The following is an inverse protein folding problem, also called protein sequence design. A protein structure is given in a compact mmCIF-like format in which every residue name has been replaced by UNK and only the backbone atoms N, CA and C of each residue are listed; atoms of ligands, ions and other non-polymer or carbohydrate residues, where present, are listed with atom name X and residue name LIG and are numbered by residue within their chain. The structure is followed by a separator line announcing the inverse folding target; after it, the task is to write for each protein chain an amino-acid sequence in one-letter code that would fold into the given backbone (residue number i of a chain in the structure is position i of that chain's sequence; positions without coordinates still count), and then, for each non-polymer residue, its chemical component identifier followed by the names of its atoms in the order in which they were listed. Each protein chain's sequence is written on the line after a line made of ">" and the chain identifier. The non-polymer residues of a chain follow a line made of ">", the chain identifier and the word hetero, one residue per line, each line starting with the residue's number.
data_IF_288223266674
#
_entry.id   IF_288223266674
#
_cell.length_a   1.000
_cell.length_b   1.000
_cell.length_c   1.000
_cell.angle_alpha   90.00
_cell.angle_beta   90.00
_cell.angle_gamma   90.00
#
_symmetry.space_group_name_H-M   'P 1'
#
loop_
_entity.id
_entity.type
_entity.pdbx_description
1 polymer ?
#
# COMPACT_ATOMS: atom_id res chain seq x y z
N UNK A 1 -36.11 -7.59 -98.21
CA UNK A 1 -36.53 -6.38 -97.46
C UNK A 1 -36.42 -6.73 -96.27
N UNK A 2 -34.95 -6.34 -95.68
CA UNK A 2 -34.57 -6.52 -94.57
C UNK A 2 -34.72 -5.34 -93.50
N UNK A 3 -35.60 -6.11 -92.15
CA UNK A 3 -35.88 -5.54 -91.05
C UNK A 3 -35.17 -4.99 -89.87
N UNK A 4 -34.27 -3.85 -89.40
CA UNK A 4 -33.97 -3.41 -88.88
C UNK A 4 -34.22 -3.27 -87.50
N UNK A 5 -33.20 -4.44 -86.51
CA UNK A 5 -33.53 -4.26 -85.00
C UNK A 5 -33.29 -3.19 -84.42
N UNK A 6 -33.84 -2.81 -83.31
CA UNK A 6 -33.31 -1.61 -82.62
C UNK A 6 -32.20 -1.96 -81.67
N UNK A 7 -31.29 -1.05 -81.13
CA UNK A 7 -30.33 -1.47 -80.02
C UNK A 7 -30.74 -1.20 -78.95
N UNK A 8 -30.41 -2.17 -78.00
CA UNK A 8 -30.57 -2.15 -76.60
C UNK A 8 -29.50 -1.63 -75.83
N UNK A 9 -30.05 -0.99 -74.85
CA UNK A 9 -29.15 0.21 -74.17
C UNK A 9 -28.90 -0.88 -72.88
N UNK A 10 -27.32 -0.76 -72.82
CA UNK A 10 -27.21 -1.28 -71.47
C UNK A 10 -27.42 -0.81 -69.80
N UNK A 11 -27.63 -2.10 -69.84
CA UNK A 11 -28.49 -1.95 -67.59
C UNK A 11 -27.19 -1.00 -67.04
N UNK A 12 -27.92 0.22 -66.77
CA UNK A 12 -26.88 0.90 -65.11
C UNK A 12 -27.57 -0.08 -64.21
N UNK A 13 -26.99 -0.60 -63.62
CA UNK A 13 -27.04 -1.14 -61.82
C UNK A 13 -26.05 -2.12 -61.23
N UNK A 14 -24.64 -1.76 -61.94
CA UNK A 14 -24.07 -2.45 -60.82
C UNK A 14 -22.87 -1.70 -60.09
N UNK A 15 -22.99 -0.46 -59.65
CA UNK A 15 -22.31 0.36 -58.64
C UNK A 15 -22.44 1.09 -57.98
N UNK A 16 -23.60 0.16 -57.15
CA UNK A 16 -24.41 0.13 -55.76
C UNK A 16 -24.08 -1.33 -54.71
N UNK A 17 -23.12 -2.49 -55.30
CA UNK A 17 -23.27 -2.83 -53.95
C UNK A 17 -22.14 -2.81 -53.85
N UNK A 18 -20.82 -2.27 -54.14
CA UNK A 18 -19.69 -2.21 -53.59
C UNK A 18 -19.85 -1.42 -52.37
N UNK A 19 -20.40 -0.09 -52.52
CA UNK A 19 -20.18 0.56 -50.95
C UNK A 19 -20.93 -0.45 -49.69
N UNK A 20 -21.77 -1.26 -50.13
CA UNK A 20 -22.81 -1.80 -49.49
C UNK A 20 -22.03 -3.06 -48.53
N UNK A 21 -21.05 -3.93 -49.36
CA UNK A 21 -19.82 -5.02 -48.76
C UNK A 21 -19.04 -3.98 -47.71
N UNK A 22 -18.72 -3.30 -48.25
CA UNK A 22 -17.16 -2.17 -47.49
C UNK A 22 -18.14 -1.94 -46.05
N UNK A 23 -19.19 -1.54 -46.22
CA UNK A 23 -19.87 -0.85 -45.20
C UNK A 23 -20.10 -2.34 -44.00
N UNK A 24 -20.33 -3.32 -44.46
CA UNK A 24 -20.58 -4.69 -44.57
C UNK A 24 -19.11 -4.98 -43.34
N UNK A 25 -18.19 -5.01 -44.02
CA UNK A 25 -16.71 -5.28 -43.71
C UNK A 25 -16.34 -4.25 -42.37
N UNK A 26 -16.67 -3.22 -42.98
CA UNK A 26 -16.35 -1.70 -41.69
C UNK A 26 -17.29 -2.22 -40.64
N UNK A 27 -18.41 -3.07 -40.43
CA UNK A 27 -19.21 -3.09 -39.14
C UNK A 27 -18.88 -3.76 -38.91
N UNK A 28 -18.42 -4.77 -39.54
CA UNK A 28 -18.12 -6.64 -39.13
C UNK A 28 -16.48 -6.10 -37.63
N UNK A 29 -15.82 -5.41 -38.62
CA UNK A 29 -14.76 -4.98 -38.26
C UNK A 29 -14.86 -4.24 -37.12
N UNK A 30 -15.29 -3.31 -36.92
CA UNK A 30 -15.80 -2.56 -35.64
C UNK A 30 -16.46 -3.79 -34.23
N UNK A 31 -17.50 -4.38 -34.36
CA UNK A 31 -18.15 -5.39 -34.51
C UNK A 31 -16.52 -6.00 -33.27
N UNK A 32 -16.23 -6.90 -33.95
CA UNK A 32 -15.29 -7.69 -33.71
C UNK A 32 -13.61 -7.34 -33.02
N UNK A 33 -13.51 -5.72 -33.30
CA UNK A 33 -12.11 -5.05 -32.18
C UNK A 33 -12.19 -5.03 -30.51
N UNK A 34 -13.57 -4.97 -29.98
CA UNK A 34 -13.45 -4.71 -28.83
C UNK A 34 -13.30 -6.16 -27.45
N UNK A 35 -12.82 -7.20 -28.90
CA UNK A 35 -12.61 -8.36 -27.62
C UNK A 35 -10.88 -8.44 -27.75
N UNK A 36 -10.20 -7.65 -28.29
CA UNK A 36 -8.46 -7.30 -28.00
C UNK A 36 -8.42 -6.50 -26.78
N UNK A 37 -9.22 -6.71 -25.78
CA UNK A 37 -8.85 -5.54 -24.76
C UNK A 37 -7.04 -6.14 -24.29
N UNK A 38 -6.50 -5.10 -24.36
CA UNK A 38 -4.78 -5.27 -23.94
C UNK A 38 -5.06 -5.40 -22.03
N UNK A 39 -4.54 -6.29 -22.31
CA UNK A 39 -4.11 -6.60 -20.75
C UNK A 39 -2.94 -6.09 -20.38
N UNK A 40 -2.91 -5.08 -20.03
CA UNK A 40 -1.64 -4.73 -18.89
C UNK A 40 -1.31 -5.09 -17.82
N UNK A 41 -0.20 -5.57 -17.26
CA UNK A 41 0.25 -5.92 -16.10
C UNK A 41 1.00 -5.12 -15.03
N UNK A 42 0.34 -4.98 -13.86
CA UNK A 42 1.16 -3.85 -13.18
C UNK A 42 1.22 -4.70 -12.07
N UNK A 43 2.81 -4.53 -11.71
CA UNK A 43 3.25 -4.94 -10.19
C UNK A 43 4.23 -3.81 -9.47
N UNK A 44 4.15 -3.92 -8.50
CA UNK A 44 4.82 -3.20 -7.68
C UNK A 44 5.69 -4.39 -6.81
N UNK A 45 7.20 -3.55 -7.73
CA UNK A 45 8.37 -4.15 -5.96
C UNK A 45 8.72 -4.00 -4.54
N UNK A 46 8.29 -4.17 -3.50
CA UNK A 46 8.99 -3.77 -2.43
C UNK A 46 10.41 -4.24 -1.56
N UNK A 47 11.12 -3.29 -1.89
CA UNK A 47 12.41 -3.88 -0.94
C UNK A 47 12.95 -3.10 0.06
N UNK A 48 13.83 -3.51 0.68
CA UNK A 48 13.80 -2.58 2.09
C UNK A 48 15.47 -3.27 2.79
N UNK A 49 15.64 -2.17 3.37
CA UNK A 49 16.89 -1.83 4.23
C UNK A 49 16.83 -2.19 5.25
N UNK A 50 17.20 -3.13 6.71
CA UNK A 50 17.32 -3.83 6.18
C UNK A 50 15.94 -5.39 6.10
N UNK A 51 16.45 -6.42 5.05
CA UNK A 51 15.50 -7.11 4.27
C UNK A 51 14.78 -8.15 5.59
N UNK A 52 14.20 -8.49 5.34
CA UNK A 52 12.81 -9.29 5.89
C UNK A 52 12.12 -8.49 6.79
N UNK A 53 11.62 -7.56 6.28
CA UNK A 53 10.85 -6.68 7.04
C UNK A 53 9.61 -6.63 6.24
N UNK A 54 8.78 -6.42 7.45
CA UNK A 54 6.99 -7.09 7.43
C UNK A 54 6.44 -6.12 6.94
N UNK A 55 5.67 -5.99 6.08
CA UNK A 55 4.90 -4.88 5.03
C UNK A 55 3.19 -5.45 5.38
N UNK A 56 2.90 -3.92 5.37
CA UNK A 56 1.22 -3.55 5.18
C UNK A 56 1.10 -2.52 3.81
N UNK A 57 0.56 -2.56 3.39
CA UNK A 57 -0.34 -1.94 2.24
C UNK A 57 -1.58 -1.29 2.46
N UNK A 58 -1.70 -0.70 2.41
CA UNK A 58 -3.91 -0.39 2.45
C UNK A 58 -4.15 -0.73 3.86
N UNK A 59 -3.29 -0.79 5.07
CA UNK A 59 -3.54 -1.71 6.28
C UNK A 59 -4.04 -2.96 6.24
N UNK A 60 -3.71 -3.84 4.85
CA UNK A 60 -3.75 -5.67 5.29
C UNK A 60 -1.97 -5.97 4.94
N UNK A 61 -2.11 -6.95 5.69
CA UNK A 61 -0.44 -7.38 5.54
C UNK A 61 -0.28 -8.17 4.31
N UNK A 62 1.20 -7.40 3.80
CA UNK A 62 1.27 -8.64 2.48
C UNK A 62 2.26 -9.51 2.57
N UNK A 63 3.18 -9.05 3.46
CA UNK A 63 4.18 -10.26 3.33
C UNK A 63 5.56 -9.76 4.18
N UNK A 64 6.81 -9.93 3.65
CA UNK A 64 7.92 -10.02 3.98
C UNK A 64 8.94 -9.13 2.88
N UNK A 65 9.40 -8.52 3.34
CA UNK A 65 10.84 -7.91 1.88
C UNK A 65 12.01 -9.19 1.46
N UNK A 66 12.34 -8.98 0.41
CA UNK A 66 11.45 -8.41 -0.92
C UNK A 66 10.43 -8.99 -1.23
N UNK A 67 9.53 -8.29 -1.57
CA UNK A 67 7.90 -8.46 -1.78
C UNK A 67 7.29 -7.73 -2.76
N UNK A 68 6.39 -8.69 -4.00
CA UNK A 68 6.59 -8.21 -4.87
C UNK A 68 4.42 -8.50 -5.06
N UNK A 69 3.79 -7.21 -5.24
CA UNK A 69 2.04 -7.10 -5.48
C UNK A 69 1.73 -7.13 -7.07
N UNK A 70 0.55 -7.62 -7.19
CA UNK A 70 0.10 -6.86 -8.56
C UNK A 70 -1.14 -5.76 -8.10
N UNK A 71 -1.18 -4.73 -9.06
CA UNK A 71 -1.80 -3.71 -8.28
C UNK A 71 -3.14 -2.93 -9.89
N UNK A 72 -4.23 -2.95 -9.29
CA UNK A 72 -5.06 -2.67 -10.42
C UNK A 72 -5.46 -1.14 -11.04
N UNK A 73 -5.17 -0.19 -10.03
CA UNK A 73 -5.54 1.34 -9.78
C UNK A 73 -4.45 2.20 -9.04
N UNK A 74 -3.95 2.84 -10.45
CA UNK A 74 -2.30 3.77 -10.13
C UNK A 74 -3.32 4.97 -9.15
N UNK A 75 -2.34 5.08 -8.35
CA UNK A 75 -2.88 6.22 -6.78
C UNK A 75 -1.59 6.22 -5.82
N UNK A 76 -1.88 6.96 -4.86
CA UNK A 76 -0.92 6.78 -3.60
C UNK A 76 -1.44 5.75 -2.70
N UNK A 77 -0.37 4.92 -1.52
CA UNK A 77 -0.72 3.75 -1.03
C UNK A 77 0.09 3.54 0.24
N UNK A 78 -0.91 3.22 1.27
CA UNK A 78 -0.50 3.56 2.72
C UNK A 78 0.70 2.49 3.19
N UNK A 79 1.92 2.49 2.94
CA UNK A 79 2.65 1.38 3.39
C UNK A 79 3.07 1.68 4.53
N UNK A 80 3.19 0.51 5.38
CA UNK A 80 3.68 0.48 6.74
C UNK A 80 4.83 -0.58 6.11
N UNK A 81 6.18 -0.69 6.60
CA UNK A 81 7.46 -1.23 6.82
C UNK A 81 7.95 -1.61 8.45
N UNK A 82 7.41 -2.59 9.15
CA UNK A 82 8.47 -3.11 10.92
C UNK A 82 9.50 -3.96 10.51
N UNK A 83 10.28 -4.04 10.89
CA UNK A 83 11.92 -4.95 11.54
C UNK A 83 12.06 -4.97 12.70
N UNK A 84 12.15 -6.07 13.23
CA UNK A 84 12.12 -6.49 14.67
C UNK A 84 13.26 -5.46 15.33
N UNK A 85 14.62 -5.30 14.17
CA UNK A 85 15.47 -4.51 14.98
C UNK A 85 15.38 -2.88 14.28
N UNK A 86 14.56 -2.77 14.06
CA UNK A 86 14.27 -1.36 13.21
C UNK A 86 12.85 -0.32 14.02
N UNK A 87 12.88 0.67 13.97
CA UNK A 87 12.02 1.45 14.18
C UNK A 87 10.82 1.43 12.92
N UNK A 88 9.74 0.93 12.90
CA UNK A 88 8.42 0.86 12.17
C UNK A 88 8.55 2.42 11.13
N UNK A 89 8.32 2.16 9.84
CA UNK A 89 8.43 3.11 8.78
C UNK A 89 6.81 3.36 8.48
N UNK A 90 6.22 4.16 8.81
CA UNK A 90 4.89 5.00 8.09
C UNK A 90 4.58 5.23 7.37
N UNK A 91 4.72 5.46 5.41
CA UNK A 91 5.00 6.35 4.55
C UNK A 91 3.85 6.46 3.53
N UNK A 92 3.68 7.10 2.90
CA UNK A 92 3.03 6.99 1.46
C UNK A 92 3.58 6.69 0.23
N UNK A 93 3.39 5.43 -0.72
CA UNK A 93 3.91 5.48 -1.89
C UNK A 93 2.83 5.66 -2.98
N UNK A 94 3.39 6.51 -4.31
CA UNK A 94 2.61 6.88 -4.33
C UNK A 94 2.81 6.36 -6.39
N UNK A 95 1.81 5.37 -6.78
CA UNK A 95 2.19 5.30 -8.33
C UNK A 95 1.80 6.27 -9.17
N UNK A 96 2.77 6.61 -10.49
CA UNK A 96 1.88 7.84 -11.18
C UNK A 96 1.84 7.11 -12.25
N UNK A 97 0.55 7.99 -12.88
CA UNK A 97 0.09 7.45 -13.97
C UNK A 97 1.02 7.67 -14.86
N UNK A 98 1.44 6.52 -16.40
CA UNK A 98 2.20 6.67 -16.97
C UNK A 98 1.42 7.52 -18.33
N UNK A 99 2.03 8.28 -18.95
CA UNK A 99 1.64 9.34 -19.96
C UNK A 99 0.84 8.22 -21.22
N UNK A 100 1.35 7.17 -21.34
CA UNK A 100 0.48 6.60 -21.99
C UNK A 100 -0.78 5.72 -21.60
N UNK A 101 -1.36 5.94 -20.54
CA UNK A 101 -3.00 5.75 -19.68
C UNK A 101 -3.57 7.05 -20.15
N UNK A 102 -3.08 8.11 -20.13
CA UNK A 102 -3.74 9.45 -20.44
C UNK A 102 -5.08 8.89 -21.09
N UNK A 103 -6.05 9.96 -20.97
CA UNK A 103 -6.80 10.23 -22.40
C UNK A 103 -6.83 10.23 -23.86
N UNK A 104 -7.05 9.22 -24.39
CA UNK A 104 -6.53 10.00 -26.57
C UNK A 104 -5.40 8.89 -26.21
N UNK A 105 -4.43 9.11 -25.94
CA UNK A 105 -3.05 8.23 -26.06
C UNK A 105 -3.67 6.58 -25.46
N UNK A 106 -3.92 6.25 -24.33
CA UNK A 106 -4.53 4.64 -24.05
C UNK A 106 -5.60 4.10 -24.94
N UNK A 107 -6.05 4.45 -25.76
CA UNK A 107 -6.75 3.76 -27.35
C UNK A 107 -5.72 3.21 -27.91
N UNK A 108 -4.74 3.80 -27.87
CA UNK A 108 -3.76 3.33 -28.86
C UNK A 108 -2.90 2.68 -28.57
N UNK A 109 -2.95 2.71 -26.65
CA UNK A 109 -2.03 1.57 -26.17
C UNK A 109 -3.02 0.24 -26.14
N UNK A 110 -4.31 -0.02 -26.10
CA UNK A 110 -5.01 -0.62 -26.00
C UNK A 110 -5.51 -1.59 -27.45
N UNK A 111 -5.37 -0.57 -28.87
CA UNK A 111 -5.23 -1.26 -29.68
C UNK A 111 -3.77 -2.02 -29.84
N UNK A 112 -2.64 -1.82 -29.01
CA UNK A 112 -1.48 -2.35 -29.97
C UNK A 112 -1.42 -4.02 -29.21
N UNK A 113 -1.56 -4.75 -29.54
CA UNK A 113 -1.48 -6.10 -29.07
C UNK A 113 -0.30 -6.51 -28.98
N UNK A 114 0.39 -5.92 -27.56
CA UNK A 114 1.49 -5.87 -27.03
C UNK A 114 1.53 -6.34 -25.67
N UNK A 115 1.94 -7.32 -24.57
CA UNK A 115 1.66 -7.34 -23.28
C UNK A 115 2.54 -6.33 -22.50
N UNK A 116 2.02 -5.71 -22.39
CA UNK A 116 2.74 -4.35 -20.95
C UNK A 116 2.67 -4.46 -20.30
N UNK A 117 4.20 -5.16 -19.46
CA UNK A 117 4.63 -5.24 -17.84
C UNK A 117 5.03 -4.25 -17.51
N UNK A 118 4.13 -3.36 -16.35
CA UNK A 118 5.00 -2.45 -15.96
C UNK A 118 5.99 -2.73 -14.13
N UNK A 119 7.02 -2.85 -14.06
CA UNK A 119 7.08 -3.41 -12.64
C UNK A 119 7.65 -1.75 -11.76
N UNK A 120 7.04 -1.91 -10.95
CA UNK A 120 7.86 -0.18 -10.05
C UNK A 120 8.44 -0.40 -8.75
N UNK A 121 9.50 -0.01 -9.01
CA UNK A 121 10.35 -0.17 -7.12
C UNK A 121 10.08 0.47 -6.17
N UNK A 122 9.88 0.44 -4.95
CA UNK A 122 9.65 0.57 -4.11
C UNK A 122 10.67 0.22 -3.03
N UNK A 123 11.58 1.33 -2.32
CA UNK A 123 13.06 0.82 -1.61
C UNK A 123 12.38 1.86 -0.16
N UNK A 124 13.00 0.88 0.92
CA UNK A 124 12.27 1.49 2.06
C UNK A 124 13.62 1.37 3.34
N UNK A 125 14.35 2.37 3.14
CA UNK A 125 15.37 2.10 4.23
C UNK A 125 15.19 2.66 5.74
N UNK A 126 15.51 2.02 6.78
CA UNK A 126 14.76 1.79 7.95
C UNK A 126 15.62 2.38 8.92
N UNK A 127 15.38 2.71 9.85
CA UNK A 127 16.63 3.39 11.05
C UNK A 127 16.58 2.39 12.11
N UNK A 128 17.37 1.95 12.27
CA UNK A 128 18.59 1.03 13.52
C UNK A 128 17.31 1.37 14.69
N UNK A 129 16.64 0.71 15.47
CA UNK A 129 16.14 0.57 16.73
C UNK A 129 17.57 0.99 18.31
N UNK A 130 17.43 2.02 18.74
CA UNK A 130 18.38 1.98 19.68
C UNK A 130 17.94 1.01 21.37
N UNK A 131 18.67 0.10 21.44
CA UNK A 131 17.88 -0.99 22.32
C UNK A 131 18.56 -0.52 23.59
N UNK A 132 19.24 0.38 24.20
CA UNK A 132 19.80 0.82 24.94
C UNK A 132 19.18 1.84 25.95
N UNK A 133 18.48 1.35 27.10
CA UNK A 133 17.77 2.45 27.72
C UNK A 133 18.47 3.93 28.09
N UNK A 134 19.52 3.66 28.70
CA UNK A 134 20.10 4.79 28.91
C UNK A 134 20.28 5.98 27.92
N UNK A 135 20.95 5.47 26.98
CA UNK A 135 20.87 6.21 25.32
C UNK A 135 19.50 6.79 24.97
N UNK A 136 18.35 6.45 25.23
CA UNK A 136 17.19 6.80 25.09
C UNK A 136 17.20 7.84 25.99
N UNK A 137 17.07 7.61 27.08
CA UNK A 137 16.70 9.01 28.37
C UNK A 137 17.77 10.07 28.14
N UNK A 138 19.32 9.90 27.67
CA UNK A 138 20.07 10.87 27.12
C UNK A 138 19.38 11.45 26.31
N UNK A 139 19.37 11.26 25.30
CA UNK A 139 18.50 11.63 24.12
C UNK A 139 17.66 12.49 24.35
N UNK A 140 17.01 12.31 25.20
CA UNK A 140 15.40 12.81 25.50
C UNK A 140 15.81 14.29 26.43
N UNK A 141 16.94 13.81 27.59
CA UNK A 141 17.22 15.17 28.01
C UNK A 141 18.02 16.15 27.31
N UNK A 142 18.90 15.72 26.34
CA UNK A 142 19.46 16.84 25.52
C UNK A 142 18.46 17.63 24.26
N UNK A 143 17.14 16.64 23.78
CA UNK A 143 15.95 17.27 23.13
C UNK A 143 15.65 18.29 24.31
N UNK A 144 15.23 17.81 25.08
CA UNK A 144 15.03 19.14 26.53
C UNK A 144 15.76 20.22 26.58
N UNK A 145 17.05 19.94 26.88
CA UNK A 145 18.13 21.34 27.15
C UNK A 145 18.20 21.96 25.81
N UNK A 146 17.91 21.59 24.83
CA UNK A 146 18.07 22.47 23.33
C UNK A 146 16.74 23.31 23.06
N UNK A 147 15.43 23.00 23.28
CA UNK A 147 14.15 23.32 23.54
C UNK A 147 14.13 24.37 24.44
N UNK A 148 14.85 24.29 25.42
CA UNK A 148 15.23 25.16 26.85
C UNK A 148 16.29 26.40 26.45
N UNK A 149 16.96 26.38 25.63
CA UNK A 149 17.96 26.91 24.94
C UNK A 149 17.24 27.56 24.11
N UNK A 150 16.81 27.13 23.53
CA UNK A 150 15.78 27.82 22.23
C UNK A 150 14.61 28.88 22.81
N UNK A 151 14.15 28.52 24.05
CA UNK A 151 13.81 29.60 24.65
C UNK A 151 12.15 29.63 24.38
N UNK A 152 11.56 27.81 23.79
CA UNK A 152 10.63 27.44 23.74
C UNK A 152 9.82 26.44 25.30
N UNK A 153 9.95 27.69 26.27
CA UNK A 153 9.41 27.32 27.75
C UNK A 153 7.67 27.56 27.58
N UNK A 154 7.27 26.58 26.86
CA UNK A 154 5.59 26.92 27.12
C UNK A 154 5.35 26.14 28.49
N UNK A 155 5.48 27.23 29.15
CA UNK A 155 4.57 27.16 30.72
C UNK A 155 3.38 26.26 30.31
N UNK A 156 3.17 25.20 29.87
CA UNK A 156 2.56 24.16 29.82
C UNK A 156 2.82 23.74 31.47
N UNK A 157 2.03 24.35 32.42
CA UNK A 157 1.58 24.21 33.68
C UNK A 157 0.70 22.90 33.32
N UNK A 158 0.93 21.65 33.87
CA UNK A 158 0.00 20.72 33.78
C UNK A 158 -1.17 21.32 34.62
N UNK A 159 -2.26 21.78 33.99
CA UNK A 159 -3.65 22.33 34.56
C UNK A 159 -4.11 20.79 34.80
N UNK A 160 -3.23 20.46 36.13
CA UNK A 160 -4.26 19.23 36.71
C UNK A 160 -5.30 20.52 37.08
N UNK A 161 -6.63 19.71 35.62
CA UNK A 161 -8.30 19.75 36.25
C UNK A 161 -8.42 19.68 37.82
N UNK A 162 -8.25 19.82 38.66
CA UNK A 162 -9.03 19.78 39.61
C UNK A 162 -10.68 19.82 39.40
N UNK A 163 -10.68 18.17 39.15
CA UNK A 163 -12.09 18.14 39.26
C UNK A 163 -12.52 18.30 40.35
N UNK A 164 -13.16 19.30 41.09
CA UNK A 164 -13.80 19.54 42.14
C UNK A 164 -14.95 18.33 42.56
N UNK A 165 -14.30 17.39 43.57
CA UNK A 165 -14.98 16.23 43.82
C UNK A 165 -16.47 16.38 44.44
N UNK A 166 -17.09 17.66 44.10
CA UNK A 166 -18.75 18.04 44.18
C UNK A 166 -19.46 17.88 43.41
N UNK A 167 -19.98 16.91 42.82
CA UNK A 167 -21.62 16.93 42.31
C UNK A 167 -21.66 16.63 41.01
N UNK A 168 -20.70 15.66 40.06
CA UNK A 168 -21.00 15.35 38.41
C UNK A 168 -22.03 14.17 38.84
N UNK A 169 -23.20 14.29 38.12
CA UNK A 169 -24.43 12.88 38.44
C UNK A 169 -23.74 12.32 37.51
N UNK A 170 -23.58 11.38 38.41
CA UNK A 170 -23.34 9.61 37.83
C UNK A 170 -23.96 9.63 36.33
N UNK A 171 -24.08 9.65 35.46
CA UNK A 171 -24.74 9.35 34.13
C UNK A 171 -23.90 8.12 33.61
N UNK A 172 -22.53 7.99 34.22
CA UNK A 172 -21.88 6.82 33.52
C UNK A 172 -21.58 5.80 34.33
N UNK A 173 -22.23 4.53 35.13
CA UNK A 173 -22.34 3.79 35.83
C UNK A 173 -20.86 3.24 35.44
N UNK A 174 -19.93 3.58 35.69
CA UNK A 174 -19.00 2.39 35.84
C UNK A 174 -18.76 1.37 36.75
N UNK A 175 -18.43 0.33 36.54
CA UNK A 175 -18.20 -0.90 37.34
C UNK A 175 -18.08 -0.54 38.87
N UNK A 176 -18.21 -1.01 40.40
CA UNK A 176 -18.17 -0.73 40.94
C UNK A 176 -16.64 -1.31 41.40
N UNK A 177 -15.46 -0.91 41.75
CA UNK A 177 -14.21 -1.61 42.26
C UNK A 177 -14.61 -1.92 43.25
N UNK A 178 -14.25 -3.43 43.75
CA UNK A 178 -14.37 -4.05 44.78
C UNK A 178 -13.11 -3.02 45.49
N UNK A 179 -13.59 -2.80 47.03
CA UNK A 179 -12.08 -2.62 47.70
C UNK A 179 -10.91 -2.95 47.49
N UNK A 180 -9.60 -2.82 47.40
CA UNK A 180 -8.62 -2.93 47.36
C UNK A 180 -7.89 -3.59 48.92
N UNK A 181 -8.23 -4.79 49.04
CA UNK A 181 -7.59 -6.08 49.70
C UNK A 181 -6.91 -6.67 49.01
N UNK A 182 -5.56 -5.43 49.05
CA UNK A 182 -4.11 -6.43 48.45
C UNK A 182 -3.99 -7.29 49.37
N UNK A 183 -4.19 -8.98 49.31
CA UNK A 183 -3.26 -9.69 50.00
C UNK A 183 -1.58 -9.82 49.73
N UNK A 184 -0.99 -9.06 50.72
CA UNK A 184 0.77 -9.07 50.84
C UNK A 184 1.11 -10.53 49.88
N UNK A 185 1.49 -9.70 48.50
CA UNK A 185 1.65 -10.76 47.77
C UNK A 185 3.19 -11.88 48.32
N UNK A 186 3.31 -12.77 48.25
CA UNK A 186 3.72 -13.34 48.75
C UNK A 186 5.33 -12.93 47.76
N UNK A 187 6.67 -12.89 48.73
CA UNK A 187 7.72 -12.08 47.93
C UNK A 187 8.35 -13.15 47.05
N UNK A 188 7.98 -12.91 45.63
CA UNK A 188 8.79 -13.76 44.84
C UNK A 188 9.93 -13.55 44.89
N UNK A 189 10.60 -14.69 44.90
CA UNK A 189 12.03 -14.43 45.03
C UNK A 189 12.75 -14.69 43.44
N UNK A 190 13.96 -13.53 43.65
CA UNK A 190 14.04 -13.25 42.27
C UNK A 190 14.72 -14.66 41.52
N UNK A 191 14.54 -14.70 40.22
CA UNK A 191 14.54 -15.47 39.69
C UNK A 191 16.39 -16.00 39.59
N UNK A 192 16.91 -17.17 39.49
CA UNK A 192 17.93 -17.45 39.71
C UNK A 192 18.66 -16.44 38.78
N UNK A 193 19.90 -16.06 39.00
CA UNK A 193 20.89 -15.90 37.66
C UNK A 193 21.30 -16.61 36.98
N UNK A 194 21.26 -16.27 35.59
CA UNK A 194 21.66 -17.27 34.22
C UNK A 194 22.75 -17.54 34.60
N UNK A 195 23.28 -19.25 34.76
CA UNK A 195 24.82 -19.39 34.68
C UNK A 195 24.72 -19.66 33.39
N UNK A 196 25.96 -19.50 32.94
CA UNK A 196 26.32 -20.12 31.60
C UNK A 196 27.08 -20.98 30.86
N UNK A 197 27.27 -22.07 32.24
CA UNK A 197 27.79 -23.32 31.99
C UNK A 197 26.90 -24.41 31.98
N UNK A 198 25.83 -24.32 31.02
CA UNK A 198 24.92 -26.11 30.72
C UNK A 198 25.33 -26.32 29.68
N UNK A 199 26.30 -26.54 28.62
CA UNK A 199 25.87 -26.69 27.34
C UNK A 199 25.32 -28.29 27.33
N UNK A 200 24.24 -28.25 26.94
CA UNK A 200 23.27 -29.60 26.67
C UNK A 200 23.72 -30.20 25.65
N UNK A 201 24.55 -30.85 25.20
CA UNK A 201 24.67 -32.29 24.23
C UNK A 201 23.60 -32.98 23.40
N UNK A 202 23.87 -32.60 21.91
CA UNK A 202 23.18 -32.81 21.06
C UNK A 202 23.34 -34.39 21.41
N UNK A 203 21.68 -34.91 21.60
CA UNK A 203 21.84 -36.15 21.12
C UNK A 203 21.57 -36.72 19.58
N UNK A 204 22.57 -37.34 19.32
CA UNK A 204 22.23 -37.90 17.88
C UNK A 204 21.10 -39.12 17.87
N UNK A 205 20.43 -39.29 17.60
CA UNK A 205 19.71 -41.10 17.11
C UNK A 205 19.17 -40.25 15.16
#
# INVERSE_FOLDING_TARGET
>A
MMMFDPPTLPRRSEGMSLMAEFRQCILSGLLLLPLAGGCVKRTVEITSTPSDALVWVNHVEAGRTPFSFEFTHDGTYDVRVAHEECIPLATQASTEVPVWDLPGPDVVAELIPVQMERVIEWHFELQPLVSDPQARIASAMKLRDQLEAFGLTHHTTPRVVDIPGDGLPSLFGGPKLPPSDSPSRPGVAPPPAYSPDRGGQIVNE
#
